data_IF_596317433626
#
_entry.id   IF_596317433626
#
_cell.length_a   1.000
_cell.length_b   1.000
_cell.length_c   1.000
_cell.angle_alpha   90.00
_cell.angle_beta   90.00
_cell.angle_gamma   90.00
#
_symmetry.space_group_name_H-M   'P 1'
#
loop_
_entity.id
_entity.type
_entity.pdbx_description
1 polymer ?
#
# COMPACT_ATOMS: atom_id res chain seq x y z
N UNK A 1 10.04 -11.77 49.02
CA UNK A 1 9.79 -10.09 48.94
C UNK A 1 8.51 -10.20 47.61
N UNK A 2 7.44 -9.94 47.91
CA UNK A 2 6.37 -9.24 46.92
C UNK A 2 7.15 -8.10 46.11
N UNK A 3 7.00 -8.29 44.32
CA UNK A 3 7.72 -6.84 43.66
C UNK A 3 6.91 -5.62 43.76
N UNK A 4 6.90 -4.40 42.98
CA UNK A 4 6.80 -2.79 42.93
C UNK A 4 5.53 -3.09 42.29
N UNK A 5 5.48 -4.35 41.44
CA UNK A 5 4.17 -4.62 40.49
C UNK A 5 3.04 -4.86 41.34
N UNK A 6 3.03 -5.73 42.03
CA UNK A 6 2.13 -6.75 42.73
C UNK A 6 1.24 -5.43 43.98
N UNK A 7 2.71 -4.66 44.44
CA UNK A 7 2.34 -3.78 45.47
C UNK A 7 1.38 -2.81 45.36
N UNK A 8 1.44 -2.34 43.57
CA UNK A 8 0.49 -0.97 43.32
C UNK A 8 -0.38 -1.55 42.43
N UNK A 9 -0.84 -3.13 41.91
CA UNK A 9 -1.67 -3.36 40.51
C UNK A 9 -1.71 -4.70 41.33
N UNK A 10 -3.48 -4.58 41.48
CA UNK A 10 -3.64 -5.92 41.28
C UNK A 10 -4.33 -6.73 40.24
N UNK A 11 -4.33 -7.64 39.87
CA UNK A 11 -4.35 -8.87 38.44
C UNK A 11 -5.98 -9.20 38.77
N UNK A 12 -6.91 -8.43 38.01
CA UNK A 12 -8.43 -9.05 38.39
C UNK A 12 -8.43 -10.49 37.13
N UNK A 13 -7.79 -10.61 36.20
CA UNK A 13 -8.53 -11.23 35.24
C UNK A 13 -6.41 -11.72 34.74
N UNK A 14 -6.76 -12.86 33.81
CA UNK A 14 -5.09 -13.48 33.28
C UNK A 14 -5.02 -11.94 31.95
N UNK A 15 -3.94 -12.04 31.43
CA UNK A 15 -3.76 -11.02 30.23
C UNK A 15 -3.82 -11.42 28.94
N UNK A 16 -5.06 -10.64 27.76
CA UNK A 16 -4.98 -11.57 26.98
C UNK A 16 -3.90 -10.83 26.18
N UNK A 17 -3.15 -11.42 25.39
CA UNK A 17 -2.16 -11.62 24.71
C UNK A 17 -1.98 -11.45 22.87
N UNK A 18 -3.75 -11.26 22.87
CA UNK A 18 -3.65 -11.44 21.34
C UNK A 18 -4.36 -10.34 21.38
N UNK A 19 -3.44 -9.63 20.18
CA UNK A 19 -4.03 -8.40 19.36
C UNK A 19 -5.02 -8.56 18.86
N UNK A 20 -6.19 -7.31 18.45
CA UNK A 20 -7.31 -7.50 17.87
C UNK A 20 -7.48 -6.65 16.41
N UNK A 21 -6.23 -5.60 16.25
CA UNK A 21 -6.20 -5.20 15.25
C UNK A 21 -4.31 -5.50 14.92
N UNK A 22 -3.79 -5.82 14.36
CA UNK A 22 -2.16 -6.34 14.20
C UNK A 22 -2.59 -6.03 12.50
N UNK A 23 -1.06 -5.08 12.38
CA UNK A 23 -0.79 -5.02 11.15
C UNK A 23 1.02 -5.53 11.22
N UNK A 24 0.95 -6.41 10.21
CA UNK A 24 3.01 -5.98 9.79
C UNK A 24 3.33 -5.87 8.93
N UNK A 25 4.80 -5.01 8.79
CA UNK A 25 5.06 -4.31 8.00
C UNK A 25 6.08 -5.08 7.48
N UNK A 26 6.87 -5.69 6.14
CA UNK A 26 7.66 -6.62 5.57
C UNK A 26 8.59 -5.37 4.93
N UNK A 27 9.84 -5.05 5.47
CA UNK A 27 10.42 -4.52 4.92
C UNK A 27 10.71 -3.07 5.61
N UNK A 28 11.69 -2.49 6.31
CA UNK A 28 12.08 -1.55 7.01
C UNK A 28 12.73 -0.57 6.34
N UNK A 29 12.30 -0.66 4.72
CA UNK A 29 13.39 0.99 4.00
C UNK A 29 12.62 2.08 4.19
N UNK A 30 13.11 3.15 3.28
CA UNK A 30 12.07 4.33 3.50
C UNK A 30 10.82 4.32 3.21
N UNK A 31 10.36 3.42 2.43
CA UNK A 31 8.66 2.71 2.17
C UNK A 31 7.77 2.20 3.22
N UNK A 32 8.90 1.34 3.88
CA UNK A 32 8.36 0.63 5.11
C UNK A 32 8.38 1.59 6.22
N UNK A 33 9.07 2.52 6.58
CA UNK A 33 9.10 3.05 7.76
C UNK A 33 8.07 4.44 7.40
N UNK A 34 7.90 4.75 6.13
CA UNK A 34 6.85 6.09 5.62
C UNK A 34 5.47 5.29 6.12
N UNK A 35 5.52 3.96 5.80
CA UNK A 35 4.14 3.34 6.01
C UNK A 35 3.76 3.19 7.18
N UNK A 36 5.10 2.87 8.45
CA UNK A 36 4.55 2.48 9.65
C UNK A 36 4.18 3.62 10.25
N UNK A 37 5.00 4.71 10.03
CA UNK A 37 4.84 5.84 10.75
C UNK A 37 3.25 6.95 10.46
N UNK A 38 3.01 6.68 8.87
CA UNK A 38 1.62 7.15 8.65
C UNK A 38 0.64 6.13 9.51
N UNK A 39 0.94 5.20 9.33
CA UNK A 39 -0.07 3.77 9.96
C UNK A 39 -0.50 3.95 11.99
N UNK A 40 0.56 4.30 12.28
CA UNK A 40 0.67 4.93 14.29
C UNK A 40 -0.10 6.26 13.92
N UNK A 41 0.22 7.28 13.08
CA UNK A 41 -0.51 8.46 12.95
C UNK A 41 -1.90 8.19 13.14
N UNK A 42 -2.42 7.56 12.17
CA UNK A 42 -3.96 7.23 12.25
C UNK A 42 -4.52 6.08 13.24
N UNK A 43 -4.06 5.99 14.09
CA UNK A 43 -4.67 4.85 14.58
C UNK A 43 -5.33 3.83 14.53
N UNK A 44 -4.87 3.08 13.53
CA UNK A 44 -5.34 1.89 12.54
C UNK A 44 -4.54 0.85 12.96
N UNK A 45 -3.72 0.47 13.84
CA UNK A 45 -3.34 -0.64 14.71
C UNK A 45 -3.33 -0.69 16.26
N UNK A 46 -3.53 -1.83 17.07
CA UNK A 46 -3.18 -2.20 18.45
C UNK A 46 -1.54 -2.70 18.72
N UNK A 47 -1.52 -3.09 17.26
CA UNK A 47 0.07 -3.75 17.67
C UNK A 47 0.69 -3.74 15.83
N UNK A 48 1.76 -3.42 16.10
CA UNK A 48 2.39 -3.28 15.01
C UNK A 48 3.50 -4.36 15.13
N UNK A 49 4.33 -4.76 13.99
CA UNK A 49 5.28 -5.73 13.85
C UNK A 49 6.27 -5.44 12.29
N UNK A 50 7.05 -5.22 13.21
CA UNK A 50 8.31 -5.27 11.65
C UNK A 50 8.73 -6.53 11.13
N UNK A 51 9.23 -6.42 10.25
CA UNK A 51 9.78 -7.82 9.51
C UNK A 51 11.01 -7.19 8.81
N UNK A 52 12.48 -7.31 8.86
CA UNK A 52 13.59 -7.50 7.52
C UNK A 52 14.89 -8.32 7.93
N UNK A 53 15.16 -8.16 7.08
CA UNK A 53 16.12 -9.38 7.12
C UNK A 53 18.19 -8.29 7.81
N UNK A 54 17.64 -7.46 7.51
CA UNK A 54 18.98 -6.23 8.17
C UNK A 54 18.38 -6.02 10.23
N UNK A 55 18.93 -7.10 10.81
CA UNK A 55 18.51 -7.27 12.23
C UNK A 55 19.17 -5.70 12.44
N UNK A 56 20.01 -5.08 12.53
CA UNK A 56 20.64 -4.19 13.80
C UNK A 56 19.85 -2.68 13.30
N UNK A 57 19.19 -2.94 11.90
CA UNK A 57 18.71 -1.53 11.70
C UNK A 57 16.91 -1.91 11.93
N UNK A 58 16.25 -2.95 11.91
CA UNK A 58 15.20 -2.93 12.08
C UNK A 58 14.88 -2.82 13.89
N UNK A 59 16.18 -3.46 14.54
CA UNK A 59 16.00 -3.08 16.07
C UNK A 59 16.15 -1.78 16.21
N UNK A 60 16.96 -1.15 15.33
CA UNK A 60 16.68 0.57 15.71
C UNK A 60 15.51 0.99 15.48
N UNK A 61 15.10 0.72 14.36
CA UNK A 61 13.76 1.33 13.87
C UNK A 61 12.67 0.88 14.58
N UNK A 62 12.88 -0.02 14.92
CA UNK A 62 11.51 -0.70 16.53
C UNK A 62 11.58 0.31 17.92
N UNK A 63 12.80 0.88 18.06
CA UNK A 63 13.37 1.31 18.95
C UNK A 63 12.65 2.84 18.95
N UNK A 64 12.90 3.30 18.02
CA UNK A 64 12.51 4.94 17.76
C UNK A 64 11.34 4.81 17.68
N UNK A 65 10.73 4.45 17.26
CA UNK A 65 9.08 4.27 17.12
C UNK A 65 8.43 3.50 18.22
N UNK A 66 8.88 2.64 19.53
CA UNK A 66 8.89 2.52 20.94
C UNK A 66 8.93 4.21 21.66
N UNK A 67 10.12 4.75 21.48
CA UNK A 67 10.10 5.78 22.11
C UNK A 67 9.26 6.90 21.80
N UNK A 68 8.71 6.74 20.76
CA UNK A 68 7.20 7.62 20.24
C UNK A 68 5.98 6.96 20.73
N UNK A 69 6.29 6.20 21.53
CA UNK A 69 4.25 5.60 22.05
C UNK A 69 3.77 6.22 22.66
N UNK A 70 4.39 7.29 23.88
CA UNK A 70 3.88 8.28 24.21
C UNK A 70 2.29 9.01 23.38
N UNK A 71 3.00 9.23 22.03
CA UNK A 71 2.11 9.97 20.81
C UNK A 71 1.03 9.25 20.06
N UNK A 72 1.26 7.66 20.41
CA UNK A 72 0.68 6.68 19.46
C UNK A 72 -0.15 6.00 20.53
N UNK A 73 -1.90 5.50 19.76
CA UNK A 73 -2.97 4.91 20.59
C UNK A 73 -2.43 3.51 20.56
N UNK A 74 -1.61 2.96 19.31
CA UNK A 74 -0.67 1.63 19.31
C UNK A 74 -0.03 0.76 20.71
N UNK A 75 -0.65 0.21 21.19
CA UNK A 75 -0.18 -0.42 22.28
C UNK A 75 1.20 -1.38 22.33
N UNK A 76 1.42 -1.42 20.94
CA UNK A 76 2.23 -2.63 21.13
C UNK A 76 2.94 -2.68 20.04
N UNK A 77 4.45 -2.32 19.86
CA UNK A 77 5.41 -2.12 18.43
C UNK A 77 6.63 -3.77 18.51
N UNK A 78 6.59 -4.11 17.65
CA UNK A 78 7.02 -5.40 17.62
C UNK A 78 8.71 -5.52 16.30
N UNK A 79 9.27 -6.18 16.77
CA UNK A 79 9.76 -6.44 15.07
C UNK A 79 10.79 -7.78 15.84
N UNK A 80 11.31 -8.48 14.46
CA UNK A 80 11.89 -9.99 14.33
C UNK A 80 12.21 -9.72 13.08
N UNK A 81 13.44 -11.03 12.79
CA UNK A 81 13.88 -11.70 11.75
C UNK A 81 12.72 -12.45 10.85
N UNK A 82 12.46 -13.01 12.45
CA UNK A 82 11.53 -14.75 12.09
C UNK A 82 10.01 -14.40 11.77
N UNK A 83 9.45 -14.87 10.39
CA UNK A 83 7.95 -14.37 10.61
C UNK A 83 6.95 -14.97 11.75
N UNK A 84 7.42 -15.65 12.67
CA UNK A 84 6.44 -15.29 13.85
C UNK A 84 6.16 -14.34 14.66
N UNK A 85 6.73 -13.56 14.48
CA UNK A 85 6.28 -12.07 15.35
C UNK A 85 5.21 -11.25 14.46
N UNK A 86 4.65 -11.80 12.99
CA UNK A 86 3.93 -11.61 12.03
C UNK A 86 2.48 -12.20 12.53
N UNK A 87 2.34 -13.46 13.33
CA UNK A 87 1.33 -14.19 13.49
C UNK A 87 0.01 -13.18 14.30
N UNK A 88 -1.08 -13.92 13.46
CA UNK A 88 -1.88 -13.19 13.66
C UNK A 88 -2.37 -11.61 13.20
N UNK A 89 -1.92 -11.31 12.32
CA UNK A 89 -1.40 -9.63 11.18
C UNK A 89 -3.12 -9.89 11.27
N UNK A 90 -3.91 -8.88 10.68
CA UNK A 90 -5.58 -8.76 9.50
C UNK A 90 -4.63 -8.30 8.57
N UNK A 91 -3.73 -7.55 8.59
CA UNK A 91 -2.76 -7.31 7.40
C UNK A 91 -1.65 -7.39 6.99
N UNK A 92 -0.56 -7.39 6.18
CA UNK A 92 0.35 -7.59 5.82
C UNK A 92 0.96 -6.50 4.50
N UNK A 93 1.81 -5.72 4.75
CA UNK A 93 2.36 -5.09 4.29
C UNK A 93 3.43 -4.97 3.85
N UNK A 94 3.59 -5.81 2.64
CA UNK A 94 5.21 -6.11 1.87
C UNK A 94 5.83 -5.27 1.04
N UNK A 95 6.56 -4.32 1.84
CA UNK A 95 7.65 -3.01 1.14
C UNK A 95 9.12 -3.81 1.01
N UNK A 96 9.39 -4.73 1.00
CA UNK A 96 11.04 -5.42 0.83
C UNK A 96 10.69 -5.66 -0.35
N UNK A 97 12.35 -5.38 -1.45
CA UNK A 97 11.92 -5.61 -2.91
C UNK A 97 13.69 -4.71 -3.30
N UNK A 98 13.77 -4.94 -4.19
CA UNK A 98 15.56 -4.83 -4.78
C UNK A 98 14.30 -3.30 -5.23
N UNK A 99 15.22 -2.13 -4.66
CA UNK A 99 14.79 -0.53 -5.28
C UNK A 99 14.38 -0.67 -6.69
N UNK A 100 13.33 -0.59 -7.37
CA UNK A 100 13.86 -0.24 -9.13
C UNK A 100 14.25 0.92 -9.65
N UNK A 101 15.48 0.87 -10.17
CA UNK A 101 15.55 1.59 -11.75
C UNK A 101 14.64 2.00 -12.41
N UNK A 102 13.74 3.20 -12.91
CA UNK A 102 12.82 3.50 -13.96
C UNK A 102 11.64 2.96 -14.52
N UNK A 103 10.68 2.72 -13.83
CA UNK A 103 9.30 2.54 -14.15
C UNK A 103 8.08 2.66 -13.60
N UNK A 104 6.97 3.24 -14.53
CA UNK A 104 5.75 3.84 -14.34
C UNK A 104 4.49 3.42 -13.42
N UNK A 105 3.74 4.12 -12.81
CA UNK A 105 2.54 4.31 -11.91
C UNK A 105 1.10 5.22 -12.63
N UNK A 106 0.37 4.42 -12.60
CA UNK A 106 -0.96 5.35 -12.91
C UNK A 106 -2.06 5.74 -11.74
N UNK A 107 -3.04 6.78 -12.01
CA UNK A 107 -4.37 7.12 -10.94
C UNK A 107 -5.83 7.60 -11.48
N UNK A 108 -6.45 7.00 -10.55
CA UNK A 108 -7.92 7.65 -10.40
C UNK A 108 -8.84 8.09 -11.52
N UNK A 109 -9.74 7.17 -11.96
CA UNK A 109 -10.78 6.25 -12.51
C UNK A 109 -11.70 7.64 -12.81
N UNK A 110 -11.88 8.60 -13.41
CA UNK A 110 -12.96 9.68 -13.59
C UNK A 110 -12.59 10.06 -15.28
N UNK A 111 -13.04 10.09 -15.96
CA UNK A 111 -13.10 10.09 -17.62
C UNK A 111 -13.70 11.54 -17.80
N UNK A 112 -12.41 12.37 -17.65
CA UNK A 112 -12.84 13.90 -17.64
C UNK A 112 -12.85 14.28 -19.34
N UNK A 113 -13.31 13.22 -19.98
CA UNK A 113 -13.69 13.42 -21.37
C UNK A 113 -14.77 13.64 -21.63
N UNK A 114 -15.92 13.06 -20.75
CA UNK A 114 -17.14 12.95 -20.38
C UNK A 114 -17.30 14.96 -20.41
N UNK A 115 -16.80 15.63 -20.00
CA UNK A 115 -17.22 16.99 -19.49
C UNK A 115 -16.32 17.77 -20.85
N UNK A 116 -14.86 17.56 -21.34
CA UNK A 116 -15.03 18.23 -22.59
C UNK A 116 -14.17 16.98 -23.43
N UNK A 117 -14.91 16.86 -25.03
CA UNK A 117 -14.37 15.82 -25.67
C UNK A 117 -12.94 16.12 -26.40
N UNK A 118 -12.50 17.48 -25.91
CA UNK A 118 -11.33 17.83 -26.93
C UNK A 118 -9.94 17.07 -25.61
N UNK A 119 -10.44 17.53 -24.49
CA UNK A 119 -9.14 17.36 -23.16
C UNK A 119 -8.36 16.12 -23.41
N UNK A 120 -7.13 16.04 -23.41
CA UNK A 120 -6.45 15.08 -23.56
C UNK A 120 -6.42 14.69 -25.15
N UNK A 121 -6.66 15.69 -25.74
CA UNK A 121 -6.07 15.50 -27.57
C UNK A 121 -4.76 16.55 -27.78
N UNK A 122 -4.77 16.52 -29.06
CA UNK A 122 -3.38 16.69 -29.73
C UNK A 122 -4.37 18.70 -29.90
N UNK A 123 -5.50 19.21 -29.79
CA UNK A 123 -6.46 19.93 -30.10
C UNK A 123 -6.45 20.72 -28.66
N UNK A 124 -6.18 20.31 -27.58
CA UNK A 124 -6.49 20.09 -26.35
C UNK A 124 -5.54 21.93 -25.84
N UNK A 125 -6.04 23.12 -26.01
CA UNK A 125 -5.11 24.48 -25.41
C UNK A 125 -4.97 24.29 -24.50
N UNK A 126 -5.23 23.74 -23.19
CA UNK A 126 -4.69 23.67 -21.99
C UNK A 126 -3.91 22.64 -21.81
N UNK A 127 -3.80 21.81 -22.65
CA UNK A 127 -2.71 20.54 -22.96
C UNK A 127 -2.32 19.26 -21.68
N UNK A 128 -3.90 18.77 -21.49
CA UNK A 128 -3.69 18.10 -20.02
C UNK A 128 -3.36 16.70 -20.29
N UNK A 129 -2.63 16.18 -21.25
CA UNK A 129 -1.87 15.46 -21.64
C UNK A 129 -0.73 15.61 -20.90
N UNK A 130 -0.24 16.43 -20.78
CA UNK A 130 0.93 17.35 -20.18
C UNK A 130 0.77 17.04 -18.49
N UNK A 131 -0.90 16.48 -17.92
CA UNK A 131 -0.74 15.91 -16.56
C UNK A 131 -0.34 14.89 -16.23
N UNK A 132 -0.45 13.63 -17.47
CA UNK A 132 -0.21 12.23 -17.46
C UNK A 132 0.95 12.21 -17.55
N UNK A 133 1.97 13.16 -18.76
CA UNK A 133 3.29 13.04 -18.53
C UNK A 133 3.71 13.71 -17.03
N UNK A 134 3.36 14.34 -16.41
CA UNK A 134 3.97 15.06 -14.92
C UNK A 134 3.90 13.94 -13.87
N UNK A 135 2.74 12.95 -14.37
CA UNK A 135 2.60 12.02 -13.02
C UNK A 135 2.93 11.28 -13.29
N UNK A 136 3.65 10.20 -14.77
CA UNK A 136 4.45 9.62 -15.11
C UNK A 136 5.82 9.84 -14.91
N UNK A 137 6.11 10.94 -15.04
CA UNK A 137 8.03 11.71 -14.51
C UNK A 137 7.99 11.99 -12.77
N UNK A 138 7.20 12.37 -12.27
CA UNK A 138 7.41 12.41 -11.21
C UNK A 138 7.96 11.85 -9.92
N UNK A 139 7.71 10.62 -10.41
CA UNK A 139 8.75 9.75 -9.25
C UNK A 139 9.98 9.40 -9.76
N UNK A 140 10.66 9.90 -10.99
CA UNK A 140 11.74 9.77 -11.82
C UNK A 140 12.67 11.44 -11.03
N UNK A 141 11.85 12.50 -11.14
CA UNK A 141 12.33 13.69 -10.79
C UNK A 141 12.42 13.68 -9.08
N UNK A 142 11.45 13.16 -8.51
CA UNK A 142 11.97 12.71 -6.65
C UNK A 142 12.94 12.03 -6.50
N UNK A 143 13.23 10.84 -7.55
CA UNK A 143 14.05 10.25 -7.85
C UNK A 143 15.35 10.71 -7.44
N UNK A 144 15.67 11.72 -8.66
CA UNK A 144 16.60 12.47 -9.50
C UNK A 144 17.14 13.46 -8.32
N UNK A 145 16.12 14.10 -7.60
CA UNK A 145 16.05 14.94 -6.45
C UNK A 145 16.64 14.66 -4.92
N UNK A 146 15.83 13.95 -4.55
CA UNK A 146 15.77 13.41 -3.21
C UNK A 146 16.76 11.28 -2.76
N UNK A 147 17.20 10.94 -4.09
CA UNK A 147 17.23 9.64 -4.41
C UNK A 147 16.17 8.42 -3.78
N UNK A 148 14.90 8.71 -3.83
CA UNK A 148 13.99 7.84 -3.39
C UNK A 148 12.76 8.30 -2.99
N UNK A 149 11.65 7.89 -3.02
CA UNK A 149 9.84 7.81 -2.78
C UNK A 149 9.37 7.33 -1.41
N UNK A 150 8.78 8.06 -1.12
CA UNK A 150 8.68 7.54 0.41
C UNK A 150 7.23 8.16 1.14
N UNK A 151 7.22 9.61 0.87
CA UNK A 151 5.74 9.83 1.80
C UNK A 151 4.44 9.68 1.39
N UNK A 152 4.41 9.97 -0.03
CA UNK A 152 3.13 9.79 -0.74
C UNK A 152 2.85 7.84 -0.53
N UNK A 153 3.75 7.46 -1.11
CA UNK A 153 3.24 5.68 -0.89
C UNK A 153 2.94 5.19 0.24
N UNK A 154 3.58 5.99 1.50
CA UNK A 154 3.16 5.74 3.08
C UNK A 154 2.16 6.22 3.33
N UNK A 155 1.67 7.58 2.62
CA UNK A 155 0.30 8.35 2.69
C UNK A 155 -1.23 7.07 2.04
N UNK A 156 -0.64 6.75 0.99
CA UNK A 156 -1.75 6.14 0.06
C UNK A 156 -1.51 4.69 0.64
N UNK A 157 -0.67 3.89 0.83
CA UNK A 157 -0.57 2.42 1.61
C UNK A 157 -1.92 2.66 2.85
N UNK A 158 -1.44 4.00 3.57
CA UNK A 158 -2.41 4.12 4.94
C UNK A 158 -3.46 4.19 4.70
N UNK A 159 -4.11 5.13 3.42
CA UNK A 159 -5.60 4.99 3.03
C UNK A 159 -6.33 3.57 2.48
N UNK A 160 -5.38 2.75 2.08
CA UNK A 160 -6.00 1.72 1.49
C UNK A 160 -6.38 0.68 2.73
N UNK A 161 -5.10 0.59 3.58
CA UNK A 161 -5.28 0.19 4.84
C UNK A 161 -6.45 0.95 5.60
N UNK A 162 -6.63 2.19 5.81
CA UNK A 162 -8.24 2.32 6.44
C UNK A 162 -9.26 2.01 5.58
N UNK A 163 -9.05 1.85 4.51
CA UNK A 163 -10.56 1.33 3.71
C UNK A 163 -10.51 -0.41 4.09
N UNK A 164 -9.44 -0.97 4.13
CA UNK A 164 -9.78 -2.30 4.49
C UNK A 164 -9.87 -2.43 6.18
N UNK A 165 -9.40 -1.84 7.30
CA UNK A 165 -9.68 -2.44 8.31
C UNK A 165 -10.89 -1.99 9.28
N UNK A 166 -11.05 -0.74 8.63
CA UNK A 166 -12.32 -0.03 8.95
C UNK A 166 -13.61 -0.59 7.94
N UNK A 167 -13.61 -1.47 6.76
CA UNK A 167 -14.42 -2.13 6.07
C UNK A 167 -15.35 -0.64 5.63
N UNK A 168 -14.60 -0.21 4.64
CA UNK A 168 -15.18 1.73 4.75
C UNK A 168 -16.03 0.89 3.26
N UNK A 169 -15.78 -0.37 2.29
CA UNK A 169 -16.08 -0.28 1.11
C UNK A 169 -15.88 1.20 -0.32
N UNK A 170 -14.38 1.73 -0.27
CA UNK A 170 -14.03 2.60 -0.80
C UNK A 170 -13.53 2.32 -1.91
N UNK A 171 -14.09 2.90 -3.37
CA UNK A 171 -13.41 2.63 -4.34
C UNK A 171 -12.16 3.18 -4.67
N UNK A 172 -11.21 2.04 -4.89
CA UNK A 172 -9.68 2.51 -5.38
C UNK A 172 -8.65 2.01 -6.40
N UNK A 173 -7.99 2.27 -7.03
CA UNK A 173 -7.27 2.44 -8.35
C UNK A 173 -6.24 1.21 -7.88
N UNK A 174 -6.38 0.06 -7.58
CA UNK A 174 -5.53 -1.23 -7.00
C UNK A 174 -5.13 -2.29 -8.25
N UNK A 175 -4.04 -2.58 -7.87
CA UNK A 175 -4.19 -4.06 -8.86
C UNK A 175 -4.69 -4.90 -7.95
N UNK A 176 -5.83 -5.83 -9.19
CA UNK A 176 -6.32 -6.88 -8.58
C UNK A 176 -6.61 -7.99 -10.75
N UNK A 177 -6.90 -8.94 -10.16
CA UNK A 177 -6.86 -9.86 -11.69
C UNK A 177 -7.82 -9.62 -12.77
N UNK A 178 -7.78 -9.02 -13.79
CA UNK A 178 -8.36 -8.42 -15.04
C UNK A 178 -8.97 -9.23 -16.06
N UNK A 179 -8.57 -10.86 -15.88
CA UNK A 179 -8.89 -11.69 -16.77
C UNK A 179 -10.36 -11.94 -16.84
N UNK A 180 -10.93 -12.19 -18.01
CA UNK A 180 -12.62 -12.21 -17.96
C UNK A 180 -12.69 -10.45 -18.72
N UNK A 181 -12.13 -9.24 -18.34
CA UNK A 181 -12.71 -7.99 -18.25
C UNK A 181 -11.78 -7.17 -19.86
N UNK A 182 -12.42 -6.31 -20.92
CA UNK A 182 -11.96 -5.74 -21.62
C UNK A 182 -11.46 -7.34 -22.68
N UNK A 183 -11.91 -8.36 -22.56
CA UNK A 183 -11.57 -9.04 -23.82
C UNK A 183 -10.04 -9.64 -23.45
N UNK A 184 -9.32 -9.39 -22.15
CA UNK A 184 -8.67 -10.22 -21.36
C UNK A 184 -8.55 -11.91 -20.77
N UNK A 185 -7.42 -12.41 -21.54
CA UNK A 185 -7.83 -13.95 -21.46
C UNK A 185 -6.75 -14.42 -20.06
N UNK A 186 -5.94 -13.66 -20.18
CA UNK A 186 -4.68 -14.35 -19.03
C UNK A 186 -4.50 -14.25 -17.96
N UNK A 187 -4.11 -14.42 -17.18
CA UNK A 187 -3.90 -14.19 -15.46
C UNK A 187 -3.40 -13.12 -15.13
N UNK A 188 -3.36 -11.71 -15.27
CA UNK A 188 -2.76 -10.74 -15.63
C UNK A 188 -3.37 -9.73 -14.68
N UNK A 189 -2.66 -9.13 -13.58
CA UNK A 189 -2.87 -8.50 -12.39
C UNK A 189 -2.29 -6.61 -13.00
N UNK A 190 -3.68 -5.77 -13.15
CA UNK A 190 -3.46 -4.55 -13.34
C UNK A 190 -4.70 -3.67 -12.79
N UNK A 191 -4.13 -2.24 -12.83
CA UNK A 191 -4.94 -1.69 -11.68
C UNK A 191 -6.34 -0.86 -12.52
N UNK A 192 -7.71 -1.64 -11.98
CA UNK A 192 -8.47 -1.26 -11.91
C UNK A 192 -9.41 -0.59 -10.59
N UNK A 193 -10.55 0.50 -10.60
CA UNK A 193 -11.40 0.76 -9.73
C UNK A 193 -11.72 -0.35 -8.75
N UNK A 194 -11.60 -0.57 -7.60
CA UNK A 194 -11.71 -1.71 -7.18
C UNK A 194 -12.55 -1.13 -5.45
N UNK A 195 -13.56 -2.04 -5.16
CA UNK A 195 -14.27 -2.28 -3.75
C UNK A 195 -13.55 -2.65 -2.73
N UNK A 196 -12.83 -1.95 -1.76
CA UNK A 196 -11.70 -2.56 -0.52
C UNK A 196 -12.50 -2.45 0.91
N UNK A 197 -12.96 -3.61 1.31
CA UNK A 197 -13.42 -3.80 2.25
C UNK A 197 -11.96 -4.92 3.19
N UNK A 198 -13.06 -5.13 4.53
CA UNK A 198 -12.44 -6.27 5.53
C UNK A 198 -11.89 -7.20 4.62
N UNK A 199 -12.25 -7.91 3.33
CA UNK A 199 -12.33 -9.31 3.03
C UNK A 199 -11.20 -8.68 1.41
N UNK A 200 -10.39 -7.48 1.85
CA UNK A 200 -9.79 -6.99 0.88
C UNK A 200 -10.59 -6.33 -0.73
N UNK A 201 -10.74 -6.65 -1.88
CA UNK A 201 -11.03 -6.34 -2.98
C UNK A 201 -12.40 -7.31 -3.13
N UNK A 202 -13.70 -6.78 -2.84
CA UNK A 202 -14.74 -7.65 -2.77
C UNK A 202 -15.83 -7.49 -4.46
N UNK A 203 -15.57 -6.02 -5.23
CA UNK A 203 -16.12 -5.86 -6.32
C UNK A 203 -14.97 -5.21 -7.36
N UNK A 204 -15.30 -5.15 -8.15
CA UNK A 204 -15.01 -4.93 -9.62
C UNK A 204 -15.91 -3.50 -10.32
N UNK A 205 -15.58 -2.04 -10.08
CA UNK A 205 -16.19 -1.21 -11.10
C UNK A 205 -16.07 -1.63 -12.65
N UNK A 206 -16.47 -1.98 -13.25
CA UNK A 206 -16.77 -1.72 -14.88
C UNK A 206 -16.80 -0.54 -15.91
N UNK A 207 -15.23 0.31 -16.08
CA UNK A 207 -15.08 1.33 -16.31
C UNK A 207 -15.33 1.40 -17.77
N UNK A 208 -16.47 2.52 -18.17
CA UNK A 208 -16.66 2.32 -19.90
C UNK A 208 -15.40 3.27 -20.45
N UNK A 209 -14.70 2.34 -20.92
CA UNK A 209 -13.13 2.64 -21.86
C UNK A 209 -14.02 3.01 -23.35
N UNK A 210 -13.39 4.13 -23.54
CA UNK A 210 -13.38 4.10 -25.10
C UNK A 210 -12.33 3.06 -25.73
N UNK A 211 -12.16 2.97 -27.05
CA UNK A 211 -12.22 2.13 -27.64
C UNK A 211 -10.38 2.25 -28.07
N UNK A 212 -9.91 3.50 -27.73
CA UNK A 212 -8.48 3.91 -27.09
C UNK A 212 -7.88 3.50 -26.10
N UNK A 213 -8.58 3.58 -25.10
CA UNK A 213 -8.33 4.15 -23.68
C UNK A 213 -7.99 1.63 -23.46
N UNK A 214 -9.25 1.37 -24.36
CA UNK A 214 -9.36 0.02 -24.27
C UNK A 214 -8.33 -0.76 -24.61
N UNK A 215 -7.68 -0.34 -25.87
CA UNK A 215 -6.52 -0.31 -27.01
C UNK A 215 -5.06 -0.49 -25.95
N UNK A 216 -4.92 0.87 -25.34
CA UNK A 216 -3.80 1.21 -24.44
C UNK A 216 -4.38 0.19 -23.19
N UNK A 217 -4.76 -0.06 -22.41
CA UNK A 217 -5.30 -0.96 -21.62
C UNK A 217 -4.45 -2.50 -21.83
N UNK A 218 -5.72 -2.86 -23.22
CA UNK A 218 -4.63 -4.21 -23.85
C UNK A 218 -3.04 -4.17 -23.83
N UNK A 219 -3.10 -3.14 -24.25
CA UNK A 219 -1.85 -2.99 -24.68
C UNK A 219 -0.67 -3.40 -23.22
N UNK A 220 -1.08 -2.68 -21.91
CA UNK A 220 -0.32 -2.55 -20.74
C UNK A 220 -0.62 -4.03 -20.41
N UNK A 221 -1.62 -4.95 -20.02
CA UNK A 221 -2.02 -6.07 -20.08
C UNK A 221 -0.63 -7.39 -20.88
N UNK A 222 -0.61 -6.76 -22.62
CA UNK A 222 0.22 -7.95 -23.06
C UNK A 222 1.54 -7.35 -22.45
N UNK A 223 1.94 -6.10 -22.14
CA UNK A 223 3.50 -5.61 -21.57
C UNK A 223 3.82 -6.78 -20.58
N UNK A 224 2.75 -6.54 -19.49
CA UNK A 224 3.09 -7.15 -18.36
C UNK A 224 2.70 -9.36 -18.40
N UNK A 225 1.90 -9.90 -19.35
CA UNK A 225 1.91 -10.66 -19.93
C UNK A 225 2.98 -11.14 -20.04
N UNK A 226 4.07 -10.51 -21.21
CA UNK A 226 5.20 -10.89 -21.64
C UNK A 226 6.23 -10.95 -20.59
N UNK A 227 6.33 -10.22 -19.97
CA UNK A 227 7.13 -10.65 -18.47
C UNK A 227 6.91 -11.61 -17.66
N UNK A 228 5.64 -11.78 -17.07
CA UNK A 228 5.02 -12.81 -16.42
C UNK A 228 5.02 -14.03 -16.81
N UNK A 229 4.86 -14.55 -17.89
CA UNK A 229 4.93 -15.81 -18.27
C UNK A 229 6.11 -16.44 -18.60
N UNK A 230 7.62 -16.03 -18.42
CA UNK A 230 8.93 -16.11 -18.25
C UNK A 230 9.08 -16.68 -16.58
N UNK A 231 7.76 -15.70 -15.74
CA UNK A 231 9.14 -16.35 -14.46
C UNK A 231 8.67 -17.92 -13.69
N UNK A 232 9.72 -18.52 -13.10
CA UNK A 232 9.85 -20.04 -12.75
C UNK A 232 9.97 -19.37 -10.94
N UNK A 233 9.02 -20.60 -10.21
CA UNK A 233 9.10 -19.98 -9.22
C UNK A 233 9.42 -21.55 -8.47
#
# INVERSE_FOLDING_TARGET
MSTVKEQLIENLTAEDKTSQCKITIVGTGAVGMACAICILLKDLADELALVDVAEDKLKGEMMDLQHGSLFFSTSKITSGKDYSVSANSKLVIVTAGARQQEGEVNVAGVALKSLDPKLGTDSDKEQWKTIHKQVVESAYEIIKLKGYTSWAIGLSVTDLVGSILKNLRRVHPVSTMVKGLYGIKEEIFLSIPCILGRNGVSDIVKVNLSSEEETLFKKSANTLWDVQKDLVF
#
